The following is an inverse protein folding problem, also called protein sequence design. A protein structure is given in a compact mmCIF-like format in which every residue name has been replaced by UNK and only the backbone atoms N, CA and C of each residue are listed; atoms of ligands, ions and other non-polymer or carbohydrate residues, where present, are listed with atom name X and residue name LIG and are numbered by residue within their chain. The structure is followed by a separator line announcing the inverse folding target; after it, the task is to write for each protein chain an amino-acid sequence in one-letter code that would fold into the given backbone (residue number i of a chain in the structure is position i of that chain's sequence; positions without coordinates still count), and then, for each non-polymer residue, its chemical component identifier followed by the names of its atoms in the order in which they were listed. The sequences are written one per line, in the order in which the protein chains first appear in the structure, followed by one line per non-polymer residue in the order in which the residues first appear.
data_IF_242291620935
#
_entry.id   IF_242291620935
#
_cell.length_a   1.000
_cell.length_b   1.000
_cell.length_c   1.000
_cell.angle_alpha   90.00
_cell.angle_beta   90.00
_cell.angle_gamma   90.00
#
_symmetry.space_group_name_H-M   'P 1'
#
loop_
_entity.id
_entity.type
_entity.pdbx_description
1 polymer ?
#
# COMPACT_ATOMS: atom_id res chain seq x y z
N UNK A 1 -20.98 -5.82 -4.88
CA UNK A 1 -19.47 -5.34 -4.54
C UNK A 1 -19.44 -3.91 -4.20
N UNK A 2 -19.06 -2.94 -4.92
CA UNK A 2 -18.94 -1.58 -4.78
C UNK A 2 -20.13 -0.84 -4.64
N UNK A 3 -21.32 -1.01 -5.01
CA UNK A 3 -22.63 -0.19 -4.74
C UNK A 3 -22.90 -1.08 -3.31
N UNK A 4 -23.02 -2.02 -2.91
CA UNK A 4 -23.28 -2.94 -1.33
C UNK A 4 -22.34 -2.26 -0.22
N UNK A 5 -20.92 -1.94 -0.55
CA UNK A 5 -20.18 -1.60 0.05
C UNK A 5 -20.62 0.19 0.55
N UNK A 6 -21.33 0.98 -0.09
CA UNK A 6 -21.56 2.50 -0.15
C UNK A 6 -22.44 2.24 1.00
N UNK A 7 -23.63 1.37 1.77
CA UNK A 7 -24.23 1.07 2.56
C UNK A 7 -23.92 1.00 3.80
N UNK A 8 -22.66 0.98 3.81
CA UNK A 8 -21.90 0.70 5.42
C UNK A 8 -21.36 2.04 5.79
N UNK A 9 -21.45 3.03 4.68
CA UNK A 9 -20.80 4.68 4.48
C UNK A 9 -21.64 5.09 4.87
N UNK A 10 -21.56 6.15 5.67
CA UNK A 10 -22.89 7.23 5.76
C UNK A 10 -22.75 8.49 4.43
N UNK A 11 -22.76 7.95 3.32
CA UNK A 11 -23.14 9.13 2.53
C UNK A 11 -24.28 9.16 1.53
N UNK A 12 -24.43 10.61 1.68
CA UNK A 12 -25.51 10.39 0.66
C UNK A 12 -25.40 10.78 -1.00
N UNK A 13 -26.29 10.51 -1.62
CA UNK A 13 -26.29 10.81 -3.26
C UNK A 13 -24.77 10.05 -4.30
N UNK A 14 -24.62 8.71 -3.88
CA UNK A 14 -23.74 8.53 -4.17
C UNK A 14 -23.87 7.91 -5.63
N UNK A 15 -22.78 8.08 -6.31
CA UNK A 15 -22.38 7.71 -7.83
C UNK A 15 -21.19 7.00 -7.73
N UNK A 16 -20.96 5.88 -8.62
CA UNK A 16 -19.69 5.30 -8.57
C UNK A 16 -19.23 5.56 -10.75
N UNK A 17 -17.85 6.10 -10.39
CA UNK A 17 -17.33 5.40 -11.89
C UNK A 17 -16.09 4.51 -11.87
N UNK A 18 -16.08 3.78 -12.32
CA UNK A 18 -14.76 2.56 -12.69
C UNK A 18 -14.05 3.31 -13.12
N UNK A 19 -12.88 3.04 -12.61
CA UNK A 19 -11.28 3.51 -12.96
C UNK A 19 -10.85 2.29 -13.52
N UNK A 20 -10.46 1.49 -12.85
CA UNK A 20 -9.56 0.42 -13.45
C UNK A 20 -9.54 -0.28 -12.61
N UNK A 21 -8.94 -1.76 -13.29
CA UNK A 21 -8.81 -3.39 -12.59
C UNK A 21 -7.42 -3.74 -12.75
N UNK A 22 -6.58 -3.91 -11.65
CA UNK A 22 -4.80 -4.73 -11.93
C UNK A 22 -5.27 -5.56 -10.66
N UNK A 23 -4.27 -4.92 -9.80
CA UNK A 23 -4.33 -5.97 -8.62
C UNK A 23 -5.86 -5.60 -7.77
N UNK A 24 -6.26 -4.67 -7.33
CA UNK A 24 -7.33 -3.85 -7.34
C UNK A 24 -8.22 -3.31 -8.21
N UNK A 25 -9.69 -3.88 -7.63
CA UNK A 25 -10.30 -3.03 -8.92
C UNK A 25 -10.72 -1.41 -7.66
N UNK A 26 -10.85 -0.15 -8.74
CA UNK A 26 -10.94 0.98 -7.85
C UNK A 26 -11.98 1.82 -9.28
N UNK A 27 -13.09 2.50 -8.11
CA UNK A 27 -13.55 3.46 -8.40
C UNK A 27 -14.01 4.77 -8.20
N UNK A 28 -13.80 5.63 -8.50
CA UNK A 28 -14.37 7.07 -8.11
C UNK A 28 -15.27 7.32 -7.71
N UNK A 29 -15.99 6.98 -6.14
CA UNK A 29 -17.22 7.21 -5.45
C UNK A 29 -17.42 9.07 -5.42
N UNK A 30 -18.45 9.74 -6.15
CA UNK A 30 -18.88 11.21 -6.27
C UNK A 30 -20.28 11.14 -5.27
N UNK A 31 -20.40 12.01 -4.22
CA UNK A 31 -21.11 12.11 -3.06
C UNK A 31 -21.90 13.65 -3.00
N UNK A 32 -22.33 13.69 -2.02
CA UNK A 32 -22.81 15.16 -1.84
C UNK A 32 -21.71 15.84 -0.62
N UNK A 33 -20.88 14.75 -0.16
CA UNK A 33 -20.02 15.03 1.03
C UNK A 33 -18.27 15.25 0.19
N UNK A 34 -18.05 14.98 -0.76
CA UNK A 34 -17.34 15.46 -2.12
C UNK A 34 -16.61 13.94 -3.26
N UNK A 35 -15.67 13.86 -3.17
CA UNK A 35 -15.15 13.26 -3.91
C UNK A 35 -14.68 11.67 -2.89
N UNK A 36 -14.58 10.58 -3.61
CA UNK A 36 -13.43 9.37 -2.82
C UNK A 36 -12.99 8.75 -3.82
N UNK A 37 -12.17 7.97 -3.39
CA UNK A 37 -11.54 6.54 -3.83
C UNK A 37 -12.38 5.23 -3.00
N UNK A 38 -12.80 4.40 -3.59
CA UNK A 38 -13.43 3.39 -4.05
C UNK A 38 -12.29 1.88 -3.81
N UNK A 39 -12.07 1.06 -2.64
CA UNK A 39 -10.79 -0.14 -3.55
C UNK A 39 -11.85 -0.95 -2.90
N UNK A 40 -11.74 -2.00 -3.83
CA UNK A 40 -12.11 -3.56 -3.62
C UNK A 40 -10.91 -4.33 -4.39
N UNK A 41 -10.67 -4.53 -2.80
CA UNK A 41 -9.96 -5.48 -2.96
C UNK A 41 -10.06 -6.72 -3.80
N UNK A 42 -9.19 -7.27 -4.58
CA UNK A 42 -9.04 -8.71 -5.84
C UNK A 42 -7.98 -9.65 -5.26
N UNK A 43 -6.56 -9.17 -5.20
CA UNK A 43 -5.31 -9.62 -4.93
C UNK A 43 -5.39 -10.84 -3.96
N UNK A 44 -4.60 -11.97 -3.18
CA UNK A 44 -4.40 -12.69 -2.54
C UNK A 44 -3.41 -12.44 -1.82
N UNK A 45 -2.72 -11.26 -1.66
CA UNK A 45 -1.57 -11.13 -0.71
C UNK A 45 -1.59 -10.49 0.36
N UNK A 46 -2.68 -9.78 0.60
CA UNK A 46 -2.79 -9.14 1.97
C UNK A 46 -4.60 -9.42 2.82
N UNK A 47 -3.94 -9.62 4.35
CA UNK A 47 -5.13 -10.31 4.91
C UNK A 47 -5.76 -8.84 4.99
N UNK A 48 -6.87 -9.17 5.70
CA UNK A 48 -7.69 -7.69 6.09
C UNK A 48 -6.83 -6.94 7.25
N UNK A 49 -6.34 -7.50 8.46
CA UNK A 49 -5.23 -6.77 8.99
C UNK A 49 -4.15 -5.86 8.29
N UNK A 50 -3.71 -6.51 7.04
CA UNK A 50 -2.74 -6.14 6.70
C UNK A 50 -3.23 -4.82 6.15
N UNK A 51 -4.32 -4.37 5.68
CA UNK A 51 -5.42 -3.62 4.93
C UNK A 51 -5.72 -2.35 5.89
N UNK A 52 -6.24 -2.97 7.14
CA UNK A 52 -6.18 -2.48 8.54
C UNK A 52 -5.46 -1.17 8.85
N UNK A 53 -3.70 -2.05 8.38
CA UNK A 53 -2.88 -1.49 9.02
C UNK A 53 -2.48 -0.12 8.14
N UNK A 54 -2.27 -0.74 6.86
CA UNK A 54 -2.41 0.04 5.40
C UNK A 54 -2.82 2.04 5.85
N UNK A 55 -4.56 1.73 6.60
CA UNK A 55 -4.96 3.19 6.74
C UNK A 55 -5.14 3.04 8.20
N UNK A 56 -4.54 2.47 9.18
CA UNK A 56 -4.21 3.49 10.12
C UNK A 56 -2.67 4.20 9.68
N UNK A 57 -1.53 3.40 9.13
CA UNK A 57 -0.77 4.06 8.97
C UNK A 57 -1.06 5.12 7.70
N UNK A 58 -1.62 5.23 6.84
CA UNK A 58 -1.98 6.78 6.24
C UNK A 58 -2.55 7.62 6.85
N UNK A 59 -3.71 7.65 7.91
CA UNK A 59 -4.21 8.13 9.11
C UNK A 59 -3.05 9.04 9.72
N UNK A 60 -2.21 8.40 10.49
CA UNK A 60 -0.67 8.64 11.00
C UNK A 60 -0.36 9.83 9.87
N UNK A 61 0.12 9.53 8.91
CA UNK A 61 0.78 9.83 7.88
C UNK A 61 -0.11 11.13 7.63
N UNK A 62 -1.27 11.67 7.33
CA UNK A 62 -2.21 12.19 7.07
C UNK A 62 -2.45 13.66 8.25
N UNK A 63 -1.76 13.07 9.35
CA UNK A 63 -1.86 14.15 10.24
C UNK A 63 -0.73 14.88 11.35
N UNK A 64 -0.07 14.39 10.06
CA UNK A 64 1.37 15.17 9.82
C UNK A 64 1.43 16.36 8.65
N UNK A 65 1.07 17.73 9.40
CA UNK A 65 1.15 18.57 8.67
C UNK A 65 1.92 18.98 7.61
N UNK A 66 2.80 18.74 7.01
CA UNK A 66 3.61 19.03 5.90
C UNK A 66 3.29 18.81 4.57
N UNK A 67 2.83 17.27 4.48
CA UNK A 67 2.38 17.25 3.09
C UNK A 67 0.72 16.54 3.27
N UNK A 68 0.36 16.39 1.75
CA UNK A 68 -1.08 16.52 2.13
C UNK A 68 -1.02 14.42 1.72
N UNK A 69 -1.82 13.82 2.70
CA UNK A 69 -2.09 12.24 1.97
C UNK A 69 -3.54 11.92 1.48
N UNK A 70 -3.67 11.10 1.06
CA UNK A 70 -5.37 10.15 1.25
C UNK A 70 -5.86 10.21 2.69
N UNK A 71 -7.00 10.28 3.23
CA UNK A 71 -7.80 10.38 4.28
C UNK A 71 -8.22 8.49 4.00
N UNK A 72 -7.87 8.07 4.91
CA UNK A 72 -8.80 6.94 5.07
C UNK A 72 -9.89 6.91 5.60
N UNK A 73 -11.27 6.47 5.24
CA UNK A 73 -12.68 6.77 5.46
C UNK A 73 -13.07 5.68 6.78
N UNK A 74 -13.35 5.86 7.76
CA UNK A 74 -14.18 4.48 8.99
C UNK A 74 -15.91 4.27 8.28
N UNK A 75 -15.74 2.87 7.81
CA UNK A 75 -17.38 2.79 7.85
C UNK A 75 -18.43 2.64 9.50
N UNK A 76 -19.15 2.72 9.45
CA UNK A 76 -20.77 2.67 10.68
C UNK A 76 -19.85 1.98 11.45
N UNK A 77 -19.40 1.06 11.36
CA UNK A 77 -18.27 0.21 12.24
C UNK A 77 -17.20 0.83 12.97
N UNK A 78 -16.91 1.75 12.37
CA UNK A 78 -15.56 2.67 13.00
C UNK A 78 -14.01 1.97 12.76
N UNK A 79 -14.48 0.39 11.66
CA UNK A 79 -13.26 0.06 10.94
C UNK A 79 -13.19 0.76 9.40
N UNK A 80 -11.72 0.49 8.98
CA UNK A 80 -11.76 0.74 7.94
C UNK A 80 -12.00 0.29 6.41
N UNK A 81 -11.52 -0.89 6.84
CA UNK A 81 -11.81 -2.32 6.10
C UNK A 81 -13.28 -2.75 6.18
N UNK A 82 -14.20 -3.02 5.23
CA UNK A 82 -15.25 -3.44 5.27
C UNK A 82 -15.41 -4.51 4.73
N UNK A 83 -15.66 -5.91 5.05
CA UNK A 83 -16.28 -7.17 4.41
C UNK A 83 -17.62 -6.65 3.45
N UNK A 84 -17.69 -6.82 2.23
CA UNK A 84 -18.39 -6.59 1.51
C UNK A 84 -19.20 -8.41 0.69
N UNK A 85 -20.67 -8.32 0.73
CA UNK A 85 -21.17 -9.60 0.21
C UNK A 85 -22.01 -9.54 -0.75
N UNK A 86 -21.95 -9.88 -2.36
CA UNK A 86 -22.61 -9.58 -3.28
C UNK A 86 -22.49 -11.25 -4.00
N UNK A 87 -23.53 -11.64 -4.79
CA UNK A 87 -23.87 -12.67 -5.33
C UNK A 87 -23.02 -14.14 -4.76
N UNK A 88 -23.05 -14.11 -3.59
CA UNK A 88 -21.87 -15.46 -2.53
C UNK A 88 -20.28 -15.29 -2.88
N UNK A 89 -19.94 -14.00 -3.07
CA UNK A 89 -19.03 -13.65 -3.50
C UNK A 89 -18.53 -12.70 -2.32
N UNK A 90 -18.01 -12.71 -0.90
CA UNK A 90 -17.52 -11.39 -0.14
C UNK A 90 -15.89 -11.08 -0.63
N UNK A 91 -15.64 -10.06 -0.30
CA UNK A 91 -14.31 -9.39 -1.08
C UNK A 91 -14.12 -8.09 0.61
N UNK A 92 -13.01 -7.62 0.99
CA UNK A 92 -12.86 -6.58 1.03
C UNK A 92 -12.72 -5.26 0.50
N UNK A 93 -13.48 -3.88 1.03
CA UNK A 93 -13.69 -2.94 0.53
C UNK A 93 -12.84 -1.78 1.51
N UNK A 94 -12.34 -0.84 1.40
CA UNK A 94 -11.94 0.50 1.97
C UNK A 94 -12.25 1.72 1.18
N UNK A 95 -12.57 2.77 1.93
CA UNK A 95 -12.75 3.78 1.00
C UNK A 95 -11.08 5.27 1.43
N UNK A 96 -10.97 5.89 0.65
CA UNK A 96 -9.76 6.89 0.86
C UNK A 96 -10.52 8.10 0.43
N UNK A 97 -9.85 9.31 0.79
CA UNK A 97 -10.59 10.57 -0.24
C UNK A 97 -9.88 10.67 -1.08
N UNK A 98 -10.43 11.24 -2.09
CA UNK A 98 -10.20 11.61 -3.72
C UNK A 98 -8.91 13.36 -3.59
N UNK A 99 -8.18 12.54 -4.39
CA UNK A 99 -7.06 13.72 -4.91
C UNK A 99 -6.81 13.54 -6.12
N UNK A 100 -6.51 15.39 -6.41
CA UNK A 100 -6.56 15.69 -7.97
C UNK A 100 -4.72 16.26 -8.11
N UNK A 101 -4.40 15.85 -9.44
CA UNK A 101 -2.94 16.75 -10.29
C UNK A 101 -2.03 16.20 -10.02
N UNK A 102 -0.64 16.76 -10.73
CA UNK A 102 0.72 16.21 -11.62
C UNK A 102 1.76 16.72 -10.75
N UNK A 103 2.91 16.23 -10.72
CA UNK A 103 4.09 16.39 -10.14
C UNK A 103 5.37 17.51 -10.18
N UNK A 104 6.18 17.65 -8.72
CA UNK A 104 7.43 18.21 -8.44
C UNK A 104 7.87 17.94 -7.29
N UNK A 105 9.20 17.19 -6.67
CA UNK A 105 9.59 17.18 -5.43
C UNK A 105 9.70 16.00 -4.58
N UNK A 106 9.49 14.75 -5.57
CA UNK A 106 9.76 13.43 -5.02
C UNK A 106 10.61 12.93 -3.69
N UNK A 107 11.67 13.19 -4.07
CA UNK A 107 12.88 12.71 -2.78
C UNK A 107 12.70 13.57 -1.39
N UNK A 108 12.14 14.27 -1.42
CA UNK A 108 11.83 15.21 -0.15
C UNK A 108 10.67 14.78 0.47
N UNK A 109 9.50 14.02 -0.33
CA UNK A 109 8.20 13.73 -0.06
C UNK A 109 8.57 12.07 0.68
N UNK A 110 9.76 11.25 -0.11
CA UNK A 110 10.11 9.87 0.44
C UNK A 110 10.57 10.44 1.49
N UNK A 111 11.69 10.94 1.90
CA UNK A 111 12.66 11.00 2.82
C UNK A 111 11.47 11.30 4.29
N UNK A 112 10.28 12.96 3.92
CA UNK A 112 9.41 13.05 4.83
C UNK A 112 9.01 11.85 5.21
N UNK A 113 8.56 10.44 4.87
CA UNK A 113 7.46 9.44 4.77
C UNK A 113 8.32 8.46 5.78
N UNK A 114 10.04 8.57 5.39
CA UNK A 114 10.45 7.72 6.11
C UNK A 114 10.88 8.06 7.51
N UNK A 115 11.22 9.18 7.72
CA UNK A 115 11.28 9.82 8.77
C UNK A 115 9.71 10.03 9.53
N UNK A 116 8.76 10.23 9.04
CA UNK A 116 7.87 10.11 10.20
C UNK A 116 7.34 8.48 10.37
N UNK A 117 7.21 7.55 9.33
CA UNK A 117 7.53 6.12 9.64
C UNK A 117 8.35 5.71 10.67
N UNK A 118 9.53 6.39 10.97
CA UNK A 118 10.52 6.21 11.80
C UNK A 118 9.96 6.34 13.45
N UNK A 119 9.67 7.77 13.28
CA UNK A 119 8.94 7.76 14.59
C UNK A 119 7.85 7.65 14.93
N UNK A 120 7.30 6.87 14.47
CA UNK A 120 5.51 6.35 14.59
C UNK A 120 5.38 5.63 15.70
N UNK A 121 4.29 6.14 16.28
CA UNK A 121 4.79 4.90 17.67
C UNK A 121 2.92 4.07 17.12
N UNK A 122 3.31 2.67 16.67
CA UNK A 122 2.76 1.93 15.57
C UNK A 122 2.00 1.07 16.93
N UNK A 123 0.78 0.91 16.39
CA UNK A 123 -0.24 0.04 17.43
C UNK A 123 0.06 -1.05 17.65
N UNK A 124 -0.46 -1.90 18.54
CA UNK A 124 0.03 -3.64 18.99
C UNK A 124 -0.38 -4.16 17.59
N UNK A 125 -1.10 -4.07 17.55
CA UNK A 125 -1.90 -4.59 16.06
C UNK A 125 -1.40 -4.46 14.51
N UNK A 126 -0.51 -3.39 14.50
CA UNK A 126 -0.19 -3.25 13.12
C UNK A 126 0.79 -3.71 12.53
N UNK A 127 0.35 -4.52 11.77
CA UNK A 127 1.21 -5.54 10.54
C UNK A 127 1.41 -5.44 9.23
N UNK A 128 2.23 -5.42 8.79
CA UNK A 128 3.30 -5.28 7.39
C UNK A 128 4.06 -6.22 7.23
N UNK A 129 4.14 -6.24 6.08
CA UNK A 129 5.03 -7.64 5.38
C UNK A 129 6.58 -7.31 5.68
N UNK A 130 7.39 -8.04 5.60
CA UNK A 130 8.98 -7.91 5.17
C UNK A 130 9.44 -8.04 3.94
N UNK A 131 9.74 -6.42 3.67
CA UNK A 131 10.04 -6.63 1.86
C UNK A 131 12.27 -6.78 1.76
N UNK A 132 12.60 -7.32 2.88
CA UNK A 132 13.47 -7.95 2.66
C UNK A 132 13.78 -9.31 1.75
N UNK A 133 14.86 -9.95 1.57
CA UNK A 133 15.80 -10.63 0.67
C UNK A 133 14.36 -11.70 0.95
N UNK A 134 14.32 -12.47 1.99
CA UNK A 134 13.21 -13.65 2.28
C UNK A 134 11.77 -12.67 1.80
N UNK A 135 11.36 -12.07 1.85
CA UNK A 135 10.12 -10.99 2.07
C UNK A 135 9.92 -11.23 0.69
N UNK A 136 10.78 -10.68 -0.41
CA UNK A 136 10.70 -10.36 -1.50
C UNK A 136 10.82 -11.72 -2.41
N UNK A 137 11.54 -12.23 -2.29
CA UNK A 137 12.25 -13.59 -3.37
C UNK A 137 12.51 -14.64 -2.39
N UNK A 138 12.58 -15.02 -1.17
CA UNK A 138 12.82 -16.15 -0.53
C UNK A 138 11.58 -17.03 -0.09
N UNK A 139 11.22 -17.98 0.35
CA UNK A 139 10.67 -18.67 0.74
C UNK A 139 9.11 -18.21 1.76
N UNK A 140 8.91 -17.23 2.33
CA UNK A 140 7.87 -16.81 2.73
C UNK A 140 7.49 -15.21 1.85
N UNK A 141 8.36 -15.11 0.75
CA UNK A 141 7.75 -13.51 -0.43
C UNK A 141 6.44 -12.83 0.16
N UNK A 142 6.20 -12.32 -0.02
CA UNK A 142 5.29 -10.94 0.69
C UNK A 142 4.74 -11.14 -0.49
N UNK A 143 5.28 -10.62 -1.41
CA UNK A 143 4.99 -10.39 -3.13
C UNK A 143 4.09 -11.69 -4.25
N UNK A 144 4.18 -12.64 -3.20
CA UNK A 144 3.52 -13.93 -4.40
C UNK A 144 5.49 -14.26 -5.09
N UNK A 145 6.18 -13.92 -5.11
CA UNK A 145 7.58 -14.16 -5.87
C UNK A 145 8.11 -15.52 -5.05
N UNK A 146 8.09 -15.54 -4.01
CA UNK A 146 8.45 -16.74 -3.57
C UNK A 146 9.00 -17.91 -4.19
N UNK A 147 9.76 -18.64 -3.30
CA UNK A 147 10.59 -20.27 -3.99
C UNK A 147 9.17 -20.56 -4.60
N UNK A 148 7.98 -21.29 -3.97
CA UNK A 148 6.78 -21.05 -4.48
C UNK A 148 6.82 -21.27 -5.87
N UNK A 149 6.96 -19.64 -6.37
CA UNK A 149 6.50 -19.31 -7.70
C UNK A 149 7.61 -20.49 -8.75
N UNK A 150 8.59 -20.52 -8.12
CA UNK A 150 9.82 -21.47 -9.11
C UNK A 150 9.27 -22.68 -10.13
N UNK A 151 8.66 -22.86 -9.64
CA UNK A 151 7.38 -23.88 -10.44
C UNK A 151 7.41 -23.58 -11.84
N UNK A 152 7.10 -22.37 -11.84
CA UNK A 152 6.82 -22.07 -13.21
C UNK A 152 7.78 -21.12 -14.17
N UNK A 153 8.90 -21.64 -13.55
CA UNK A 153 10.45 -21.08 -14.32
C UNK A 153 10.78 -22.09 -14.81
N UNK A 154 11.98 -22.47 -15.83
CA UNK A 154 12.57 -22.94 -16.40
C UNK A 154 13.93 -23.32 -15.36
N UNK A 155 14.79 -24.31 -15.28
CA UNK A 155 16.15 -23.82 -14.26
C UNK A 155 17.07 -23.12 -15.11
N UNK A 156 17.31 -22.28 -15.83
CA UNK A 156 18.05 -21.28 -15.82
C UNK A 156 17.76 -20.16 -15.27
N UNK A 157 16.11 -19.67 -15.52
CA UNK A 157 15.29 -18.25 -14.24
C UNK A 157 15.56 -18.69 -12.93
N UNK A 158 15.45 -19.93 -12.72
CA UNK A 158 15.44 -20.59 -11.00
C UNK A 158 17.30 -20.34 -10.53
N UNK A 159 17.91 -20.68 -11.45
CA UNK A 159 19.04 -19.93 -10.99
C UNK A 159 19.70 -18.79 -10.99
N UNK A 160 18.98 -18.33 -12.05
CA UNK A 160 19.03 -16.47 -11.72
C UNK A 160 18.41 -16.23 -10.32
N UNK A 161 17.15 -16.32 -9.95
CA UNK A 161 16.63 -15.63 -8.89
C UNK A 161 17.20 -16.47 -7.52
N UNK A 162 17.95 -17.35 -7.66
CA UNK A 162 18.51 -17.66 -6.27
C UNK A 162 19.84 -17.16 -6.46
N UNK A 163 20.53 -16.68 -7.68
CA UNK A 163 21.56 -16.27 -7.53
C UNK A 163 21.60 -14.61 -6.85
N UNK A 164 19.69 -13.82 -6.87
CA UNK A 164 20.11 -12.68 -6.80
C UNK A 164 19.33 -12.32 -5.54
N UNK A 165 19.14 -13.84 -5.11
CA UNK A 165 18.27 -13.93 -3.20
C UNK A 165 19.75 -13.95 -3.09
N UNK A 166 20.65 -14.99 -3.29
CA UNK A 166 22.10 -14.94 -2.72
C UNK A 166 22.74 -13.20 -2.30
N UNK A 167 22.39 -12.58 -3.48
CA UNK A 167 23.29 -11.46 -3.23
C UNK A 167 22.92 -10.64 -2.46
N UNK A 168 21.30 -10.95 -2.24
CA UNK A 168 20.20 -9.52 -0.94
C UNK A 168 20.77 -10.09 0.10
N UNK A 169 21.10 -11.45 0.47
CA UNK A 169 21.55 -12.26 1.62
C UNK A 169 22.52 -11.11 2.36
N UNK A 170 23.60 -11.44 1.43
CA UNK A 170 25.08 -10.83 1.45
C UNK A 170 25.40 -9.25 1.10
N UNK A 171 24.36 -8.97 0.74
CA UNK A 171 23.76 -7.47 1.05
C UNK A 171 23.60 -7.02 2.49
N UNK A 172 22.57 -8.03 3.32
CA UNK A 172 21.85 -7.61 4.41
C UNK A 172 22.49 -8.06 5.52
N UNK A 173 23.60 -8.62 5.22
CA UNK A 173 24.56 -9.10 5.94
C UNK A 173 25.35 -8.29 6.76
N UNK A 174 25.89 -7.28 5.74
CA UNK A 174 26.94 -6.47 5.46
C UNK A 174 25.91 -5.21 6.19
N UNK A 175 24.82 -4.90 5.53
CA UNK A 175 23.98 -3.61 6.09
C UNK A 175 23.58 -3.68 7.45
N UNK A 176 23.28 -4.39 7.55
CA UNK A 176 22.23 -4.79 8.74
C UNK A 176 20.72 -4.70 8.19
N UNK A 177 19.92 -4.05 9.63
CA UNK A 177 18.75 -3.43 9.90
C UNK A 177 18.63 -2.43 11.01
N UNK A 178 19.43 -1.49 10.66
CA UNK A 178 19.50 -0.49 11.28
C UNK A 178 18.41 1.05 11.22
N UNK A 179 18.11 1.69 12.37
CA UNK A 179 16.68 2.22 11.67
C UNK A 179 16.93 3.55 10.43
N UNK A 180 17.93 3.65 11.01
CA UNK A 180 18.79 5.00 9.84
C UNK A 180 18.71 4.13 8.11
N UNK A 181 18.58 2.81 8.26
CA UNK A 181 18.75 2.31 6.85
C UNK A 181 17.74 1.43 6.28
N UNK A 182 16.78 1.32 6.95
CA UNK A 182 15.82 -0.16 7.17
C UNK A 182 14.31 0.44 8.16
N UNK A 183 13.35 0.54 7.77
CA UNK A 183 11.71 0.53 8.19
C UNK A 183 10.35 0.70 7.54
N UNK A 184 9.59 1.10 8.08
CA UNK A 184 8.34 1.44 6.73
C UNK A 184 8.30 1.69 5.52
N UNK A 185 8.48 0.97 4.63
CA UNK A 185 8.57 1.64 2.99
C UNK A 185 7.16 1.69 2.43
N UNK A 186 7.40 2.53 1.34
CA UNK A 186 5.86 2.14 0.62
C UNK A 186 6.33 0.95 -0.46
N UNK A 187 7.25 0.56 -1.02
CA UNK A 187 6.90 -0.73 -1.62
C UNK A 187 6.70 -0.38 -3.15
N UNK A 188 6.18 0.28 -3.74
CA UNK A 188 5.73 0.74 -4.78
C UNK A 188 5.41 1.90 -5.24
N UNK A 189 6.62 3.34 -4.98
CA UNK A 189 6.70 4.70 -5.09
C UNK A 189 6.98 4.68 -6.39
N UNK A 190 6.32 4.21 -7.19
CA UNK A 190 7.02 4.91 -8.42
C UNK A 190 5.91 6.30 -9.22
N UNK A 191 6.11 6.67 -10.33
CA UNK A 191 5.73 8.42 -10.73
C UNK A 191 3.87 8.35 -10.75
N UNK A 192 3.06 6.71 -10.84
CA UNK A 192 1.75 6.78 -10.66
C UNK A 192 1.34 6.90 -9.88
N UNK A 193 2.13 6.49 -9.11
CA UNK A 193 1.76 6.57 -7.39
C UNK A 193 1.56 7.67 -6.63
N UNK A 194 2.03 8.79 -7.27
CA UNK A 194 2.24 10.28 -6.85
C UNK A 194 1.72 11.29 -7.81
N UNK A 195 1.14 12.05 -6.87
CA UNK A 195 0.09 12.88 -8.13
C UNK A 195 0.93 14.74 -6.61
N UNK A 196 0.66 15.89 -7.34
CA UNK A 196 0.65 16.76 -7.54
C UNK A 196 -0.86 17.36 -6.66
N UNK A 197 -0.94 18.09 -5.90
CA UNK A 197 -2.08 18.96 -5.86
C UNK A 197 -1.39 20.20 -4.89
N UNK A 198 -2.65 21.37 -5.71
CA UNK A 198 -1.84 22.72 -4.94
C UNK A 198 -0.50 23.09 -4.70
N UNK A 199 0.41 22.27 -5.80
CA UNK A 199 2.21 22.69 -5.32
C UNK A 199 2.63 21.62 -4.45
N UNK A 200 2.24 20.81 -3.64
CA UNK A 200 2.21 19.83 -2.50
C UNK A 200 2.09 18.48 -3.38
N UNK A 201 2.83 17.52 -3.41
CA UNK A 201 3.70 16.01 -3.56
C UNK A 201 2.65 15.48 -2.59
N UNK A 202 2.04 14.78 -3.09
CA UNK A 202 1.23 13.14 -2.31
C UNK A 202 1.03 11.87 -3.02
N UNK A 203 1.77 10.78 -1.93
CA UNK A 203 2.01 9.77 -2.15
C UNK A 203 0.44 8.93 -2.00
N UNK A 204 0.32 7.87 -2.87
CA UNK A 204 -0.79 7.14 -2.79
C UNK A 204 -0.91 5.72 -2.78
N UNK A 205 -1.81 4.59 -2.61
CA UNK A 205 -1.57 3.89 -2.85
C UNK A 205 -0.38 2.50 -2.22
N UNK A 206 -0.47 2.67 -0.67
CA UNK A 206 0.55 1.88 0.23
C UNK A 206 -0.10 0.32 0.24
N UNK A 207 -0.81 -0.29 -0.74
CA UNK A 207 -1.00 -1.92 -0.14
C UNK A 207 0.12 -2.42 0.13
N UNK A 208 1.07 -2.17 -1.35
CA UNK A 208 2.27 -2.82 -1.14
C UNK A 208 3.38 -2.28 -0.14
N UNK A 209 3.00 -1.62 0.74
CA UNK A 209 3.99 -0.92 2.36
C UNK A 209 4.65 -2.26 3.01
N UNK A 210 5.67 -1.90 3.66
CA UNK A 210 6.05 -2.75 4.08
C UNK A 210 7.76 -2.88 4.77
N UNK A 211 8.00 -3.62 5.98
CA UNK A 211 9.45 -3.29 6.10
C UNK A 211 10.48 -3.35 5.31
N UNK A 212 11.36 -2.34 4.94
CA UNK A 212 12.32 -2.61 4.11
C UNK A 212 13.35 -1.63 4.16
N UNK A 213 14.35 -1.92 2.98
CA UNK A 213 15.86 -0.72 3.29
C UNK A 213 14.82 0.76 2.35
N UNK A 214 14.83 1.78 2.75
CA UNK A 214 14.85 3.01 2.22
C UNK A 214 14.94 3.20 0.85
N UNK A 215 16.20 2.64 0.34
CA UNK A 215 16.83 2.78 -0.87
C UNK A 215 15.71 1.90 -2.09
N UNK A 216 15.25 0.69 -1.26
CA UNK A 216 13.90 0.30 -2.37
C UNK A 216 12.98 0.92 -2.80
N UNK A 217 12.16 2.17 -2.32
CA UNK A 217 11.80 3.24 -2.67
C UNK A 217 12.29 4.35 -3.87
N UNK A 218 13.61 4.65 -3.65
CA UNK A 218 14.49 4.95 -4.80
C UNK A 218 14.55 4.50 -5.55
N UNK A 219 14.44 2.83 -5.71
CA UNK A 219 15.33 2.12 -6.94
C UNK A 219 13.62 1.54 -8.16
N UNK A 220 12.19 1.69 -7.05
CA UNK A 220 11.08 2.05 -7.56
C UNK A 220 10.86 3.04 -8.92
N UNK A 221 11.64 4.24 -8.28
CA UNK A 221 10.89 5.36 -8.77
C UNK A 221 11.66 5.20 -10.69
#
# INVERSE_FOLDING_TARGET
IARNAIEQYNFQSAKLKFLKHLENTTFKLSTLQGNFLLRVYCGFHNTVQDMESEAKMIEYLSSCNNYQYQKPIRNSSHSFVSMVEASGISKPVSILSWIDSPIIGLGKLIAHIHNQLAQWQKPIDFHRPMLDADGLIGKNGALGYGISGYRYFDGETVSLFESVYQRLIDFETVAGKEKNIFGIIHGDLHLNNVILHQNTLITIDFDDSGYGYYIYDLAVL
#
